data_IF_596969432980
#
_entry.id   IF_596969432980
#
_cell.length_a   1.000
_cell.length_b   1.000
_cell.length_c   1.000
_cell.angle_alpha   90.00
_cell.angle_beta   90.00
_cell.angle_gamma   90.00
#
_symmetry.space_group_name_H-M   'P 1'
#
loop_
_entity.id
_entity.type
_entity.pdbx_description
1 polymer ?
#
# COMPACT_ATOMS: atom_id res chain seq x y z
N UNK A 1 16.00 -10.92 14.92
CA UNK A 1 15.87 -11.49 13.73
C UNK A 1 16.19 -10.60 12.46
N UNK A 2 17.33 -10.74 11.88
CA UNK A 2 17.81 -9.54 10.31
C UNK A 2 16.88 -9.32 9.41
N UNK A 3 16.58 -8.99 9.35
CA UNK A 3 15.31 -8.76 7.84
C UNK A 3 16.34 -8.68 6.70
N UNK A 4 16.78 -9.64 5.92
CA UNK A 4 17.23 -9.51 4.63
C UNK A 4 16.96 -9.51 3.50
N UNK A 5 16.38 -8.15 2.91
CA UNK A 5 15.80 -7.90 2.09
C UNK A 5 16.48 -7.78 1.23
N UNK A 6 16.84 -9.06 0.29
CA UNK A 6 17.65 -9.32 -0.77
C UNK A 6 16.43 -9.75 -2.12
N UNK A 7 17.05 -8.68 -2.90
CA UNK A 7 16.73 -9.59 -4.65
C UNK A 7 17.47 -10.02 -5.37
N UNK A 8 17.38 -10.78 -6.03
CA UNK A 8 18.36 -11.06 -7.27
C UNK A 8 18.51 -10.46 -8.57
N UNK A 9 18.79 -10.32 -9.68
CA UNK A 9 18.79 -9.77 -10.50
C UNK A 9 16.77 -9.03 -10.93
N UNK A 10 16.51 -7.55 -11.12
CA UNK A 10 15.48 -7.75 -11.82
C UNK A 10 15.29 -6.42 -12.91
N UNK A 11 13.91 -6.31 -13.04
CA UNK A 11 13.68 -5.16 -13.79
C UNK A 11 11.96 -4.98 -13.81
N UNK A 12 11.96 -3.34 -14.15
CA UNK A 12 10.62 -2.77 -13.71
C UNK A 12 10.34 -1.90 -15.16
N UNK A 13 9.22 -1.40 -14.94
CA UNK A 13 8.79 -1.00 -16.35
C UNK A 13 7.52 0.04 -15.51
N UNK A 14 7.51 1.73 -16.18
CA UNK A 14 6.35 2.12 -15.96
C UNK A 14 6.28 2.86 -16.56
N UNK A 15 4.60 3.51 -17.15
CA UNK A 15 4.13 4.76 -17.76
C UNK A 15 3.15 5.44 -16.90
N UNK A 16 2.71 6.35 -17.43
CA UNK A 16 1.95 7.49 -16.81
C UNK A 16 1.45 8.41 -18.21
N UNK A 17 0.58 8.96 -17.90
CA UNK A 17 -0.67 9.55 -18.91
C UNK A 17 -1.35 10.56 -18.47
N UNK A 18 -1.19 11.81 -18.36
CA UNK A 18 -2.12 12.89 -18.05
C UNK A 18 -2.63 13.53 -19.49
N UNK A 19 -3.80 13.34 -19.82
CA UNK A 19 -4.52 13.79 -20.93
C UNK A 19 -4.23 14.89 -21.39
N UNK A 20 -2.97 15.38 -22.08
CA UNK A 20 -2.88 16.24 -22.41
C UNK A 20 -2.90 17.58 -21.34
N UNK A 21 -2.58 17.40 -20.45
CA UNK A 21 -2.46 18.27 -19.11
C UNK A 21 -3.92 18.24 -17.96
N UNK A 22 -4.88 17.48 -18.49
CA UNK A 22 -5.99 17.14 -17.85
C UNK A 22 -5.63 16.93 -15.85
N UNK A 23 -6.47 17.39 -15.12
CA UNK A 23 -6.64 16.96 -14.08
C UNK A 23 -6.47 15.65 -13.40
N UNK A 24 -6.75 14.68 -14.60
CA UNK A 24 -6.92 13.04 -14.71
C UNK A 24 -5.58 12.58 -14.64
N UNK A 25 -4.76 11.62 -14.34
CA UNK A 25 -4.19 10.77 -14.76
C UNK A 25 -4.06 9.32 -14.76
N UNK A 26 -3.37 8.47 -15.71
CA UNK A 26 -3.74 6.99 -15.64
C UNK A 26 -1.88 6.55 -15.43
N UNK A 27 -1.48 5.59 -14.55
CA UNK A 27 -0.38 4.93 -14.50
C UNK A 27 -0.81 3.34 -14.77
N UNK A 28 0.17 2.33 -15.13
CA UNK A 28 0.65 1.39 -14.77
C UNK A 28 2.01 1.14 -14.52
N UNK A 29 2.65 -0.01 -14.02
CA UNK A 29 3.35 -0.26 -13.93
C UNK A 29 3.81 -1.76 -13.46
N UNK A 30 5.17 -2.78 -14.04
CA UNK A 30 5.53 -4.03 -14.17
C UNK A 30 6.71 -4.08 -13.60
N UNK A 31 6.98 -5.03 -12.67
CA UNK A 31 8.60 -5.90 -12.17
C UNK A 31 8.18 -6.99 -11.94
N UNK A 32 9.61 -7.76 -12.43
CA UNK A 32 9.93 -9.40 -12.47
C UNK A 32 11.35 -9.30 -11.70
N UNK A 33 11.39 -10.14 -11.05
CA UNK A 33 13.09 -10.62 -10.27
C UNK A 33 13.01 -11.61 -10.14
N UNK A 34 14.14 -12.15 -9.85
CA UNK A 34 14.74 -13.28 -9.59
C UNK A 34 14.41 -13.72 -8.28
N UNK A 35 14.06 -14.70 -7.43
CA UNK A 35 13.86 -14.92 -6.16
C UNK A 35 15.35 -16.00 -5.93
N UNK A 36 16.18 -15.65 -4.56
CA UNK A 36 17.23 -15.87 -4.33
C UNK A 36 17.32 -17.62 -3.61
N UNK A 37 18.00 -18.14 -3.65
CA UNK A 37 17.56 -19.65 -3.04
C UNK A 37 17.66 -19.58 -1.36
N UNK A 38 17.66 -18.12 -0.40
CA UNK A 38 17.57 -18.72 0.52
C UNK A 38 15.87 -18.04 0.88
N UNK A 39 15.74 -17.21 -0.54
CA UNK A 39 13.99 -17.15 -0.09
C UNK A 39 13.16 -18.31 -0.24
N UNK A 40 13.75 -19.22 -0.80
CA UNK A 40 13.41 -20.51 -1.71
C UNK A 40 12.73 -21.67 -0.80
N UNK A 41 13.87 -20.94 0.30
CA UNK A 41 14.34 -22.44 1.58
C UNK A 41 13.63 -21.40 2.55
N UNK A 42 12.30 -20.90 2.81
CA UNK A 42 11.55 -20.55 3.27
C UNK A 42 9.96 -21.60 3.34
N UNK A 43 9.05 -21.37 4.16
CA UNK A 43 7.91 -22.20 4.74
C UNK A 43 6.73 -21.96 3.89
N UNK A 44 6.94 -20.75 2.91
CA UNK A 44 5.49 -20.08 2.23
C UNK A 44 6.18 -19.29 0.97
N UNK A 45 5.59 -19.41 -0.29
CA UNK A 45 6.11 -18.43 -1.42
C UNK A 45 7.18 -18.95 -2.56
N UNK A 46 6.99 -20.31 -2.33
CA UNK A 46 8.09 -20.89 -3.00
C UNK A 46 8.25 -20.59 -4.64
N UNK A 47 9.40 -20.01 -5.54
CA UNK A 47 9.24 -19.80 -6.64
C UNK A 47 10.59 -19.39 -7.00
N UNK A 48 10.49 -19.39 -8.47
CA UNK A 48 11.85 -19.03 -9.46
C UNK A 48 11.62 -17.06 -9.51
N UNK A 49 10.12 -16.79 -9.78
CA UNK A 49 10.64 -15.13 -9.67
C UNK A 49 9.36 -14.94 -8.82
N UNK A 50 9.51 -13.74 -8.72
CA UNK A 50 8.70 -12.85 -7.84
C UNK A 50 8.58 -11.36 -9.28
N UNK A 51 6.74 -11.51 -9.04
CA UNK A 51 6.52 -10.67 -10.00
C UNK A 51 5.21 -9.38 -9.45
N UNK A 52 5.38 -8.17 -9.86
CA UNK A 52 4.08 -7.62 -9.65
C UNK A 52 3.70 -6.50 -10.81
N UNK A 53 2.61 -6.09 -10.38
CA UNK A 53 1.87 -4.68 -11.66
C UNK A 53 0.63 -4.09 -10.69
N UNK A 54 0.88 -2.82 -11.38
CA UNK A 54 -0.02 -2.21 -10.28
C UNK A 54 -0.77 -0.93 -11.63
N UNK A 55 -2.03 -1.11 -11.22
CA UNK A 55 -2.39 0.32 -12.16
C UNK A 55 -2.99 1.77 -11.79
N UNK A 56 -3.12 2.79 -11.30
CA UNK A 56 -3.65 3.64 -10.84
C UNK A 56 -4.37 5.03 -11.79
N UNK A 57 -5.47 4.96 -11.07
CA UNK A 57 -6.03 6.93 -11.45
C UNK A 57 -5.77 7.76 -10.36
N UNK A 58 -5.63 8.76 -10.69
CA UNK A 58 -5.63 10.07 -10.29
C UNK A 58 -7.00 10.74 -10.50
N UNK A 59 -7.49 11.78 -10.02
CA UNK A 59 -7.69 13.25 -10.09
C UNK A 59 -7.29 14.10 -9.20
N UNK A 60 -6.76 15.44 -9.78
CA UNK A 60 -6.29 16.17 -8.68
C UNK A 60 -6.64 18.22 -9.01
N UNK A 61 -7.83 18.24 -8.93
CA UNK A 61 -8.01 19.66 -9.03
C UNK A 61 -8.94 19.84 -8.13
N UNK A 62 -9.01 21.40 -8.24
CA UNK A 62 -10.28 22.21 -7.34
C UNK A 62 -10.23 22.15 -6.07
N UNK A 63 -8.78 21.82 -5.42
CA UNK A 63 -8.77 21.21 -4.05
C UNK A 63 -8.95 20.29 -3.58
N UNK A 64 -9.66 19.34 -4.49
CA UNK A 64 -9.88 17.82 -4.03
C UNK A 64 -8.58 16.84 -5.09
N UNK A 65 -8.57 15.80 -4.10
CA UNK A 65 -7.70 15.12 -4.17
C UNK A 65 -8.32 13.84 -4.37
N UNK A 66 -8.47 12.79 -5.59
CA UNK A 66 -8.44 11.41 -5.38
C UNK A 66 -7.79 10.04 -6.16
N UNK A 67 -7.64 9.57 -5.59
CA UNK A 67 -6.82 8.59 -6.19
C UNK A 67 -7.08 6.88 -5.78
N UNK A 68 -6.62 5.94 -6.71
CA UNK A 68 -7.63 4.87 -6.65
C UNK A 68 -6.08 3.88 -7.22
N UNK A 69 -5.52 2.69 -6.43
CA UNK A 69 -4.66 1.65 -7.39
C UNK A 69 -5.46 0.14 -6.92
N UNK A 70 -5.17 -0.64 -7.98
CA UNK A 70 -5.42 -1.58 -7.49
C UNK A 70 -3.81 -2.04 -8.48
N UNK A 71 -3.31 -3.34 -7.73
CA UNK A 71 -1.92 -4.30 -7.90
C UNK A 71 -1.68 -5.34 -7.45
N UNK A 72 -1.58 -6.80 -8.42
CA UNK A 72 -0.86 -8.08 -8.07
C UNK A 72 0.37 -8.22 -7.91
N UNK A 73 0.72 -9.01 -6.75
CA UNK A 73 1.90 -9.25 -6.69
C UNK A 73 2.16 -11.14 -7.02
N UNK A 74 2.94 -11.78 -7.28
CA UNK A 74 3.30 -13.22 -7.04
C UNK A 74 4.48 -13.14 -6.17
N UNK A 75 4.55 -13.97 -5.05
CA UNK A 75 5.36 -14.59 -4.27
C UNK A 75 6.68 -13.22 -3.81
N UNK A 76 5.79 -11.83 -3.75
CA UNK A 76 6.62 -10.83 -3.74
C UNK A 76 6.51 -10.47 -2.47
N UNK A 77 4.81 -10.38 -1.90
CA UNK A 77 4.64 -9.81 -0.28
C UNK A 77 4.71 -10.43 0.74
N UNK A 78 5.82 -10.03 1.36
CA UNK A 78 6.03 -10.52 2.90
C UNK A 78 4.96 -10.88 3.59
N UNK A 79 5.11 -12.33 4.28
CA UNK A 79 4.27 -12.79 5.26
C UNK A 79 4.81 -13.37 6.55
N UNK A 80 4.72 -13.90 7.69
CA UNK A 80 5.09 -14.56 8.63
C UNK A 80 5.48 -15.73 7.88
N UNK A 81 6.51 -16.78 7.74
CA UNK A 81 7.25 -17.63 7.30
C UNK A 81 7.42 -17.35 5.47
N UNK A 82 6.88 -16.38 5.10
CA UNK A 82 7.90 -16.24 4.07
C UNK A 82 7.10 -15.16 3.12
N UNK A 83 6.88 -15.22 2.13
CA UNK A 83 6.08 -14.86 0.80
C UNK A 83 4.42 -14.92 0.79
N UNK A 84 3.66 -14.26 0.61
CA UNK A 84 2.33 -14.73 0.12
C UNK A 84 2.21 -14.92 -1.57
N UNK A 85 1.66 -16.61 -1.97
CA UNK A 85 1.90 -16.86 -3.36
C UNK A 85 1.16 -16.13 -4.28
N UNK A 86 -0.01 -15.50 -4.33
CA UNK A 86 -0.13 -14.26 -4.76
C UNK A 86 -1.03 -13.36 -3.07
N UNK A 87 -0.72 -11.68 -3.59
CA UNK A 87 -2.06 -10.90 -3.37
C UNK A 87 -2.28 -10.17 -4.33
N UNK A 88 -3.51 -9.68 -4.10
CA UNK A 88 -4.35 -8.36 -4.66
C UNK A 88 -4.96 -7.78 -3.56
N UNK A 89 -4.06 -5.98 -4.57
CA UNK A 89 -4.14 -4.87 -3.40
C UNK A 89 -4.89 -4.08 -4.00
N UNK A 90 -6.04 -3.08 -3.27
CA UNK A 90 -6.92 -2.24 -3.54
C UNK A 90 -6.18 -1.03 -2.39
N UNK A 91 -6.10 0.16 -3.06
CA UNK A 91 -6.18 1.79 -2.50
C UNK A 91 -6.47 2.21 -2.59
N UNK A 92 -7.69 3.02 -1.88
CA UNK A 92 -8.84 4.61 -2.73
C UNK A 92 -7.94 5.53 -1.43
N UNK A 93 -8.35 6.71 -1.75
CA UNK A 93 -7.85 8.11 -0.70
C UNK A 93 -8.71 9.32 -1.54
N UNK A 94 -9.27 9.43 -0.95
CA UNK A 94 -10.12 11.18 -1.05
C UNK A 94 -9.99 12.06 0.20
N UNK A 95 -9.70 13.30 -0.37
CA UNK A 95 -8.72 14.24 0.18
C UNK A 95 -9.38 15.92 -0.52
N UNK A 96 -9.54 17.03 0.78
CA UNK A 96 -9.90 18.32 0.17
C UNK A 96 -8.91 19.15 1.36
N UNK A 97 -8.73 20.05 0.37
CA UNK A 97 -7.68 21.03 0.96
C UNK A 97 -8.68 22.38 1.26
N UNK A 98 -9.20 22.80 2.50
CA UNK A 98 -9.70 24.23 2.36
C UNK A 98 -8.02 24.77 2.40
N UNK A 99 -8.75 26.13 1.72
CA UNK A 99 -8.03 27.30 1.96
C UNK A 99 -7.17 28.26 3.17
N UNK A 100 -8.08 27.85 4.50
CA UNK A 100 -7.44 27.79 5.81
C UNK A 100 -6.30 26.75 6.11
N UNK A 101 -6.31 25.96 5.09
CA UNK A 101 -4.79 25.21 5.69
C UNK A 101 -5.11 23.70 6.02
N UNK A 102 -6.71 23.62 6.37
CA UNK A 102 -7.06 22.29 6.95
C UNK A 102 -7.10 20.74 5.62
N UNK A 103 -6.57 20.03 5.91
CA UNK A 103 -6.94 18.78 4.92
C UNK A 103 -7.27 17.30 5.17
N UNK A 104 -8.58 17.60 5.67
CA UNK A 104 -9.07 15.93 5.87
C UNK A 104 -8.91 14.85 4.80
N UNK A 105 -8.59 13.44 5.12
CA UNK A 105 -8.58 12.64 4.55
C UNK A 105 -9.63 11.82 4.74
N UNK A 106 -9.64 10.68 3.80
CA UNK A 106 -10.60 9.62 3.87
C UNK A 106 -9.67 8.18 2.59
N UNK A 107 -9.30 7.32 3.37
CA UNK A 107 -8.59 5.97 3.08
C UNK A 107 -9.59 4.93 3.16
N UNK A 108 -8.36 3.48 2.02
CA UNK A 108 -9.13 2.72 2.36
C UNK A 108 -8.43 1.79 1.50
N UNK A 109 -7.81 1.06 2.41
CA UNK A 109 -6.56 0.14 1.96
C UNK A 109 -6.58 -1.37 2.21
N UNK A 110 -6.69 -2.46 1.37
CA UNK A 110 -7.06 -3.62 1.35
C UNK A 110 -5.86 -4.65 0.60
N UNK A 111 -5.10 -5.16 1.81
CA UNK A 111 -4.26 -6.23 0.68
C UNK A 111 -4.48 -8.02 0.64
N UNK A 112 -5.46 -8.61 0.30
CA UNK A 112 -5.37 -9.56 0.59
C UNK A 112 -4.40 -10.85 -0.04
N UNK A 113 -4.29 -12.11 0.72
CA UNK A 113 -3.32 -12.97 0.26
C UNK A 113 -3.71 -13.94 0.01
N UNK A 114 -3.64 -14.72 -1.32
CA UNK A 114 -4.31 -16.16 -1.98
C UNK A 114 -2.94 -17.28 -1.93
N UNK A 115 -3.41 -18.35 -1.42
CA UNK A 115 -2.98 -19.70 -1.96
C UNK A 115 -1.73 -19.81 -1.01
N UNK A 116 -1.94 -19.01 0.59
CA UNK A 116 -0.74 -19.29 1.26
C UNK A 116 -0.56 -20.62 2.31
N UNK A 117 0.49 -21.20 1.90
CA UNK A 117 0.62 -22.57 2.36
C UNK A 117 0.29 -22.76 4.15
N UNK A 118 -0.50 -23.84 3.89
CA UNK A 118 -1.27 -23.81 5.41
C UNK A 118 -2.38 -23.10 5.58
N UNK A 119 -3.18 -22.08 4.96
CA UNK A 119 -3.85 -21.10 5.61
C UNK A 119 -5.08 -20.92 4.77
N UNK A 120 -4.51 -20.72 3.17
CA UNK A 120 -5.62 -20.56 2.42
C UNK A 120 -5.29 -19.24 1.75
N UNK A 121 -6.96 -18.65 1.67
CA UNK A 121 -6.69 -16.97 1.54
C UNK A 121 -7.02 -16.38 2.83
N UNK A 122 -6.08 -15.23 3.31
CA UNK A 122 -6.35 -14.19 4.08
C UNK A 122 -6.25 -12.60 4.11
N UNK A 123 -6.85 -11.60 4.33
CA UNK A 123 -6.19 -10.75 4.71
C UNK A 123 -5.18 -10.55 5.43
N UNK A 124 -3.94 -9.66 4.49
CA UNK A 124 -2.73 -8.90 5.18
C UNK A 124 -3.09 -7.65 5.58
N UNK A 125 -3.68 -6.51 4.84
CA UNK A 125 -3.98 -5.74 5.44
C UNK A 125 -5.47 -5.00 4.67
N UNK A 126 -6.35 -4.33 6.19
CA UNK A 126 -7.44 -4.39 5.88
C UNK A 126 -7.92 -3.13 6.92
N UNK A 127 -7.80 -1.69 6.53
CA UNK A 127 -8.09 -0.89 7.00
C UNK A 127 -8.92 0.65 6.30
N UNK A 128 -9.94 1.40 7.48
CA UNK A 128 -10.38 2.21 6.74
C UNK A 128 -9.44 3.73 7.65
N UNK A 129 -8.77 4.69 6.93
CA UNK A 129 -8.51 5.93 7.10
C UNK A 129 -8.76 6.54 7.18
N UNK A 130 -8.95 7.71 8.80
CA UNK A 130 -9.62 9.05 8.90
C UNK A 130 -8.36 9.53 9.17
N UNK A 131 -8.28 10.46 8.15
CA UNK A 131 -6.80 11.98 8.68
C UNK A 131 -7.30 13.63 8.58
N UNK A 132 -6.76 13.90 9.12
CA UNK A 132 -6.95 15.22 9.44
C UNK A 132 -5.49 16.02 9.91
N UNK A 133 -4.87 16.61 8.41
CA UNK A 133 -3.84 17.64 8.24
C UNK A 133 -4.11 18.96 8.38
N UNK A 134 -3.43 19.80 9.38
CA UNK A 134 -3.56 21.52 8.96
C UNK A 134 -2.04 21.91 8.91
N UNK A 135 -1.87 22.22 7.78
CA UNK A 135 -0.81 23.17 7.45
C UNK A 135 -0.61 24.61 8.14
N UNK A 136 0.19 24.94 8.65
CA UNK A 136 -0.14 26.48 8.98
C UNK A 136 0.76 27.49 8.34
N UNK A 137 1.54 26.75 7.66
CA UNK A 137 2.75 27.63 6.68
C UNK A 137 3.39 26.40 5.74
N UNK A 138 4.24 26.73 4.79
CA UNK A 138 4.83 25.36 4.18
C UNK A 138 5.92 24.88 4.74
N UNK A 139 6.27 25.12 6.08
CA UNK A 139 7.10 24.60 6.38
C UNK A 139 6.91 23.93 8.24
N UNK A 140 5.37 24.05 8.04
CA UNK A 140 5.12 23.49 9.51
C UNK A 140 3.73 22.92 9.26
N UNK A 141 3.21 21.77 9.84
CA UNK A 141 2.01 21.14 10.21
C UNK A 141 1.67 20.30 11.21
N UNK A 142 0.32 20.17 11.55
CA UNK A 142 0.19 19.30 12.56
C UNK A 142 -1.49 18.02 12.18
N UNK A 143 -1.00 16.87 12.66
CA UNK A 143 -1.76 15.59 11.95
C UNK A 143 -2.40 14.87 13.09
N UNK A 144 -3.70 14.50 12.74
CA UNK A 144 -3.89 13.45 13.51
C UNK A 144 -4.74 12.53 12.35
N UNK A 145 -3.91 10.95 12.54
CA UNK A 145 -4.51 10.01 11.49
C UNK A 145 -5.36 8.65 12.27
N UNK A 146 -6.34 8.36 12.16
CA UNK A 146 -7.36 6.93 12.79
C UNK A 146 -7.04 6.06 11.48
N UNK A 147 -6.68 5.03 11.98
CA UNK A 147 -6.57 3.36 11.28
C UNK A 147 -7.78 2.66 11.54
N UNK A 148 -9.10 2.79 11.30
CA UNK A 148 -9.73 1.52 11.58
C UNK A 148 -9.23 0.71 10.86
N UNK A 149 -9.13 -0.63 11.66
CA UNK A 149 -8.47 -1.74 11.59
C UNK A 149 -9.93 -2.82 11.27
N UNK A 150 -9.58 -3.34 10.04
CA UNK A 150 -10.96 -3.98 9.26
C UNK A 150 -10.58 -5.57 9.43
N UNK A 151 -9.21 -5.86 9.73
CA UNK A 151 -8.64 -7.12 9.89
C UNK A 151 -9.71 -8.75 10.89
N UNK A 152 -10.01 -9.49 10.56
CA UNK A 152 -10.65 -9.90 11.80
C UNK A 152 -9.57 -10.91 12.77
N UNK A 153 -10.47 -10.80 14.07
CA UNK A 153 -9.64 -11.52 15.32
C UNK A 153 -9.34 -12.67 15.02
N UNK A 154 -9.83 -13.49 14.13
CA UNK A 154 -9.16 -14.88 13.82
C UNK A 154 -8.98 -14.94 12.66
N UNK A 155 -7.89 -13.84 12.54
CA UNK A 155 -6.91 -13.67 11.43
C UNK A 155 -5.76 -15.10 11.01
N UNK A 156 -5.67 -15.93 10.40
CA UNK A 156 -5.14 -16.94 10.68
C UNK A 156 -3.32 -17.14 10.69
N UNK A 157 -2.96 -15.83 9.97
CA UNK A 157 -1.49 -15.12 10.67
C UNK A 157 -1.01 -14.45 11.54
N UNK A 158 -2.14 -14.81 11.97
CA UNK A 158 -2.02 -13.72 13.24
C UNK A 158 -1.32 -12.32 13.57
N UNK A 159 -1.80 -11.53 12.60
CA UNK A 159 -1.71 -10.09 12.20
C UNK A 159 -3.11 -9.23 12.87
N UNK A 160 -1.90 -8.09 13.49
CA UNK A 160 -2.86 -6.78 14.75
C UNK A 160 -4.08 -6.74 14.03
N UNK A 161 -5.03 -6.85 14.55
CA UNK A 161 -6.29 -6.43 14.21
C UNK A 161 -7.06 -5.13 14.86
N UNK A 162 -6.05 -4.54 16.12
CA UNK A 162 -6.63 -3.37 16.85
C UNK A 162 -6.20 -2.23 16.00
N UNK A 163 -6.73 -1.09 16.02
CA UNK A 163 -7.06 0.15 15.81
C UNK A 163 -5.60 0.96 15.84
N UNK A 164 -5.42 2.08 15.35
CA UNK A 164 -4.51 3.45 15.99
C UNK A 164 -4.64 4.32 15.72
N UNK A 165 -4.32 4.92 16.35
CA UNK A 165 -3.92 6.66 16.27
C UNK A 165 -3.09 7.32 16.49
N UNK A 166 -2.45 7.99 15.53
CA UNK A 166 -1.35 8.75 15.19
C UNK A 166 -1.49 10.37 15.16
N UNK A 167 -1.57 10.77 15.93
CA UNK A 167 -0.81 12.44 15.90
C UNK A 167 0.78 12.63 16.20
N UNK A 168 0.90 14.00 15.52
CA UNK A 168 1.51 14.68 14.99
C UNK A 168 2.27 16.05 14.89
N UNK A 169 3.19 16.46 14.29
CA UNK A 169 3.84 17.59 13.91
C UNK A 169 5.32 17.36 13.17
N UNK A 170 4.95 18.16 12.20
CA UNK A 170 6.32 18.20 11.19
C UNK A 170 6.95 19.72 11.00
N UNK A 171 7.57 19.97 10.98
CA UNK A 171 8.41 20.89 10.53
C UNK A 171 9.62 20.53 9.75
N UNK A 172 9.51 21.20 8.44
CA UNK A 172 10.25 20.69 7.69
C UNK A 172 11.20 22.62 6.90
N UNK A 173 12.52 22.22 6.06
CA UNK A 173 13.13 23.35 5.90
C UNK A 173 13.51 23.32 4.60
#
# INVERSE_FOLDING_TARGET
MKRRNRTATAFGTSLSYDFGGSDFAVSAAYTSSDRTNDQNLLARGQGSKAEAWATGLKYDANNIYLATMYSETRKMTPISGGFANKAQNFEAVAQYQFDFGLRPSLGYVLSKGKDIEGVGSEDLVNYIDVGLTYYFNKNMNAFVDYKINQLKSDNKLGINDDDIVALGMTYQF
#
